data_IF_987541345044
#
_entry.id   IF_987541345044
#
_cell.length_a   1.000
_cell.length_b   1.000
_cell.length_c   1.000
_cell.angle_alpha   90.00
_cell.angle_beta   90.00
_cell.angle_gamma   90.00
#
_symmetry.space_group_name_H-M   'P 1'
#
loop_
_entity.id
_entity.type
_entity.pdbx_description
1 polymer ?
#
# COMPACT_ATOMS: atom_id res chain seq x y z
N UNK A 1 -20.28 -17.98 -0.78
CA UNK A 1 -19.27 -18.02 0.84
C UNK A 1 -18.74 -16.18 0.67
N UNK A 2 -19.08 -16.09 2.09
CA UNK A 2 -18.66 -14.42 2.09
C UNK A 2 -17.15 -14.62 2.26
N UNK A 3 -16.30 -14.02 1.11
CA UNK A 3 -14.84 -13.68 1.23
C UNK A 3 -14.77 -12.12 2.44
N UNK A 4 -13.75 -12.67 2.90
CA UNK A 4 -13.62 -11.87 4.78
C UNK A 4 -12.01 -11.41 4.38
N UNK A 5 -11.58 -10.21 4.77
CA UNK A 5 -10.05 -9.77 4.64
C UNK A 5 -10.29 -9.24 6.09
N UNK A 6 -9.26 -9.12 7.60
CA UNK A 6 -9.34 -8.49 8.47
C UNK A 6 -7.87 -8.42 8.41
N UNK A 7 -7.69 -6.51 8.43
CA UNK A 7 -6.44 -6.07 8.29
C UNK A 7 -6.29 -5.50 10.15
N UNK A 8 -4.65 -5.63 9.87
CA UNK A 8 -4.04 -5.11 11.42
C UNK A 8 -4.25 -3.71 11.36
N UNK A 9 -3.91 -3.40 12.52
CA UNK A 9 -4.01 -1.59 12.87
C UNK A 9 -2.31 -1.34 12.06
N UNK A 10 -2.71 -0.43 10.80
CA UNK A 10 -2.04 -0.28 9.62
C UNK A 10 -0.74 0.77 10.23
N UNK A 11 0.15 1.27 9.62
CA UNK A 11 1.19 1.94 10.20
C UNK A 11 2.03 2.69 8.66
N UNK A 12 2.64 3.59 8.74
CA UNK A 12 4.06 5.07 8.56
C UNK A 12 4.98 3.76 8.36
N UNK A 13 5.77 3.55 7.13
CA UNK A 13 7.09 3.05 6.68
C UNK A 13 8.00 4.48 6.10
N UNK A 14 8.40 4.94 6.89
CA UNK A 14 9.35 5.80 6.48
C UNK A 14 10.57 5.22 5.54
N UNK A 15 11.34 6.20 5.29
CA UNK A 15 12.49 5.87 4.32
C UNK A 15 13.56 5.62 5.24
N UNK A 16 14.48 4.63 5.00
CA UNK A 16 15.34 3.98 5.85
C UNK A 16 16.60 4.72 6.35
N UNK A 17 16.29 5.93 5.58
CA UNK A 17 17.77 6.95 5.82
C UNK A 17 17.46 8.27 5.71
N UNK A 18 18.11 9.43 6.21
CA UNK A 18 17.33 10.46 5.61
C UNK A 18 17.32 11.11 4.28
N UNK A 19 16.25 11.85 3.67
CA UNK A 19 16.23 12.26 1.92
C UNK A 19 15.97 13.63 2.29
N UNK A 20 16.39 13.66 0.80
CA UNK A 20 15.54 15.35 0.76
C UNK A 20 14.55 15.50 0.84
N UNK A 21 14.47 16.85 1.86
CA UNK A 21 13.05 17.59 2.12
C UNK A 21 12.72 18.34 0.91
N UNK A 22 11.43 19.07 0.94
CA UNK A 22 11.25 20.17 0.12
C UNK A 22 10.01 19.61 -0.68
N UNK A 23 9.59 20.95 -1.59
CA UNK A 23 8.77 20.97 -2.54
C UNK A 23 9.15 20.11 -3.80
N UNK A 24 8.37 19.55 -4.31
CA UNK A 24 8.68 18.92 -5.65
C UNK A 24 7.02 19.24 -6.50
N UNK A 25 7.37 20.71 -7.56
CA UNK A 25 6.39 21.30 -8.50
C UNK A 25 6.16 19.83 -9.44
N UNK A 26 4.69 19.55 -9.73
CA UNK A 26 4.24 18.86 -10.50
C UNK A 26 4.35 19.12 -11.86
N UNK A 27 4.86 18.76 -12.86
CA UNK A 27 5.23 18.60 -14.30
C UNK A 27 3.17 19.54 -14.86
N UNK A 28 3.02 19.80 -16.01
CA UNK A 28 2.08 19.57 -16.67
C UNK A 28 1.40 18.37 -16.67
N UNK A 29 2.31 17.58 -17.12
CA UNK A 29 1.85 16.01 -17.27
C UNK A 29 1.30 15.61 -16.01
N UNK A 30 1.83 16.15 -14.97
CA UNK A 30 1.41 15.31 -13.49
C UNK A 30 0.22 16.16 -13.27
N UNK A 31 -0.06 17.09 -13.68
CA UNK A 31 -1.32 18.42 -13.11
C UNK A 31 -2.85 17.72 -14.26
N UNK A 32 -2.71 17.46 -14.53
CA UNK A 32 -3.70 16.40 -15.88
C UNK A 32 -4.74 15.67 -14.71
N UNK A 33 -6.14 16.50 -14.65
CA UNK A 33 -6.97 15.90 -13.60
C UNK A 33 -7.67 14.44 -13.79
N UNK A 34 -7.15 13.57 -14.95
CA UNK A 34 -7.23 12.33 -15.49
C UNK A 34 -6.47 11.27 -14.47
N UNK A 35 -4.91 11.98 -14.55
CA UNK A 35 -4.15 11.18 -13.48
C UNK A 35 -4.32 11.20 -12.28
N UNK A 36 -5.40 11.93 -11.84
CA UNK A 36 -5.53 12.32 -10.01
C UNK A 36 -6.25 11.11 -9.60
N UNK A 37 -6.11 9.79 -9.61
CA UNK A 37 -6.21 8.94 -8.84
C UNK A 37 -4.84 7.86 -8.41
N UNK A 38 -5.23 6.80 -7.54
CA UNK A 38 -4.71 6.08 -7.23
C UNK A 38 -4.49 4.22 -8.29
N UNK A 39 -3.54 4.59 -8.82
CA UNK A 39 -3.06 3.35 -9.73
C UNK A 39 -3.64 2.64 -8.87
N UNK A 40 -4.82 1.49 -9.10
CA UNK A 40 -5.08 0.52 -8.26
C UNK A 40 -4.32 -0.95 -8.66
N UNK A 41 -3.44 -1.66 -8.34
CA UNK A 41 -2.89 -2.77 -9.07
C UNK A 41 -2.26 -3.76 -7.94
N UNK A 42 -2.85 -5.36 -8.09
CA UNK A 42 -3.17 -6.36 -7.70
C UNK A 42 -1.56 -7.27 -7.84
N UNK A 43 -0.66 -7.67 -6.76
CA UNK A 43 0.14 -8.77 -7.52
C UNK A 43 0.05 -10.22 -6.27
N UNK A 44 -0.30 -11.35 -7.55
CA UNK A 44 -0.47 -12.62 -6.56
C UNK A 44 1.06 -13.14 -6.75
N UNK A 45 1.41 -13.64 -5.58
CA UNK A 45 2.76 -14.52 -5.69
C UNK A 45 2.06 -15.99 -4.77
N UNK A 46 2.33 -17.27 -5.11
CA UNK A 46 1.93 -18.19 -4.78
C UNK A 46 3.00 -18.63 -3.47
N UNK A 47 4.31 -18.46 -3.45
CA UNK A 47 5.40 -18.39 -1.94
C UNK A 47 5.65 -16.99 -1.06
N UNK A 48 5.76 -16.63 -0.48
CA UNK A 48 6.01 -15.87 0.31
C UNK A 48 5.70 -15.78 1.88
N UNK A 49 6.84 -16.92 2.82
CA UNK A 49 6.60 -16.64 3.84
C UNK A 49 7.30 -15.27 5.08
N UNK A 50 6.54 -15.09 5.50
CA UNK A 50 7.18 -13.36 6.30
C UNK A 50 7.34 -12.08 5.03
N UNK A 51 6.65 -12.64 3.67
CA UNK A 51 6.55 -11.59 3.00
C UNK A 51 6.46 -10.41 3.28
N UNK A 52 5.20 -9.79 4.25
CA UNK A 52 5.09 -8.32 5.08
C UNK A 52 6.28 -7.93 5.39
N UNK A 53 7.07 -8.77 6.65
CA UNK A 53 8.12 -8.07 6.98
C UNK A 53 9.18 -7.70 6.00
N UNK A 54 9.39 -8.60 5.13
CA UNK A 54 10.59 -8.59 3.75
C UNK A 54 10.16 -7.36 2.85
N UNK A 55 9.01 -7.25 2.71
CA UNK A 55 8.43 -6.07 1.68
C UNK A 55 8.45 -4.85 2.32
N UNK A 56 8.14 -4.95 3.61
CA UNK A 56 8.13 -3.43 5.14
C UNK A 56 9.89 -2.90 4.54
N UNK A 57 10.77 -3.87 5.03
CA UNK A 57 11.85 -3.57 5.03
C UNK A 57 12.53 -3.21 3.65
N UNK A 58 12.17 -3.97 2.39
CA UNK A 58 12.73 -3.31 1.22
C UNK A 58 12.00 -1.75 0.50
N UNK A 59 10.56 -1.69 1.19
CA UNK A 59 10.25 -0.43 0.74
C UNK A 59 10.69 0.93 1.91
N UNK A 60 11.36 0.52 2.73
CA UNK A 60 11.95 1.59 3.86
C UNK A 60 13.59 1.57 2.45
N UNK A 61 14.29 0.82 2.49
CA UNK A 61 15.18 0.83 1.74
C UNK A 61 15.08 1.85 0.38
N UNK A 62 13.88 1.17 -0.55
CA UNK A 62 13.97 1.73 -2.13
C UNK A 62 13.30 3.45 -1.72
N UNK A 63 12.26 3.58 -0.64
CA UNK A 63 11.76 5.10 -0.32
C UNK A 63 13.50 6.25 -0.15
N UNK A 64 14.48 5.72 0.20
CA UNK A 64 15.49 6.40 -0.23
C UNK A 64 15.89 7.29 -1.44
N UNK A 65 16.00 6.34 -2.91
CA UNK A 65 16.29 6.95 -3.80
C UNK A 65 14.58 7.22 -4.33
N UNK A 66 13.78 6.53 -4.08
CA UNK A 66 12.25 7.10 -4.37
C UNK A 66 11.86 7.84 -3.43
N UNK A 67 12.49 8.86 -2.63
CA UNK A 67 11.71 9.82 -1.48
C UNK A 67 10.45 10.51 -1.65
N UNK A 68 10.64 11.34 -2.77
CA UNK A 68 9.30 11.75 -2.97
C UNK A 68 7.93 10.84 -2.54
N UNK A 69 8.02 9.30 -2.75
CA UNK A 69 6.91 8.84 -2.54
C UNK A 69 6.54 8.23 -0.96
N UNK A 70 7.42 8.85 -0.34
CA UNK A 70 7.27 9.09 1.41
C UNK A 70 6.71 10.33 1.79
N UNK A 71 6.48 11.45 0.58
CA UNK A 71 5.60 12.16 1.13
C UNK A 71 4.22 12.82 0.75
N UNK A 72 4.10 13.64 0.77
CA UNK A 72 2.09 14.30 0.94
C UNK A 72 2.13 14.91 -0.30
N UNK A 73 0.98 14.53 -1.14
CA UNK A 73 0.17 15.98 -1.77
C UNK A 73 -0.43 17.05 -1.19
N UNK A 74 -0.18 17.98 -1.58
CA UNK A 74 -0.25 19.30 -1.02
C UNK A 74 -0.46 20.19 -1.90
N UNK A 75 -1.84 21.19 -1.57
CA UNK A 75 -2.04 22.60 -2.56
C UNK A 75 -1.41 23.70 -2.06
N UNK A 76 -0.77 24.50 -2.77
CA UNK A 76 0.15 25.43 -2.50
C UNK A 76 -1.18 26.58 -2.01
N UNK A 77 -0.60 27.57 -1.73
CA UNK A 77 -1.48 29.20 -1.56
C UNK A 77 -1.87 29.24 -2.68
N UNK A 78 -1.11 29.20 -3.34
CA UNK A 78 -1.71 29.58 -5.42
C UNK A 78 -2.65 28.55 -5.77
N UNK A 79 -3.42 27.28 -5.32
CA UNK A 79 -4.15 26.46 -5.12
C UNK A 79 -3.32 25.22 -6.41
N UNK A 80 -1.81 25.37 -6.40
CA UNK A 80 -1.33 24.19 -7.58
C UNK A 80 -0.90 23.23 -6.94
N UNK A 81 -1.45 21.85 -7.18
CA UNK A 81 -0.66 20.92 -6.43
C UNK A 81 1.22 20.32 -6.46
N UNK A 82 0.98 19.99 -5.38
CA UNK A 82 2.95 19.96 -5.24
C UNK A 82 2.55 18.96 -4.40
N UNK A 83 4.31 18.18 -4.62
CA UNK A 83 4.60 17.42 -3.51
C UNK A 83 5.04 17.76 -2.64
N UNK A 84 4.73 17.55 -1.22
CA UNK A 84 5.67 17.94 0.16
C UNK A 84 6.38 16.97 0.42
N UNK A 85 8.34 16.59 -0.02
CA UNK A 85 8.77 15.83 0.17
C UNK A 85 8.87 15.33 2.06
N UNK A 86 7.94 15.26 2.60
CA UNK A 86 8.27 15.52 3.96
C UNK A 86 8.47 13.95 4.86
N UNK A 87 8.72 12.65 4.25
CA UNK A 87 9.76 11.57 4.33
C UNK A 87 8.77 10.80 5.77
N UNK A 88 7.33 10.94 5.51
CA UNK A 88 6.88 11.25 6.64
C UNK A 88 6.31 8.82 6.16
N UNK A 89 6.39 8.44 4.89
CA UNK A 89 6.43 7.27 4.37
C UNK A 89 5.20 7.09 3.98
N UNK A 90 5.05 5.57 3.54
CA UNK A 90 4.14 4.83 3.28
C UNK A 90 2.89 4.41 4.39
N UNK A 91 1.64 4.12 3.71
CA UNK A 91 0.86 3.57 4.65
C UNK A 91 1.12 2.49 4.23
N UNK A 92 1.08 1.19 4.77
CA UNK A 92 1.67 -0.38 4.87
C UNK A 92 0.49 -1.05 6.23
N UNK A 93 -0.56 -1.64 5.38
CA UNK A 93 -1.33 -2.83 6.46
C UNK A 93 -1.12 -3.92 6.24
N UNK A 94 -1.12 -4.75 7.33
CA UNK A 94 -0.73 -6.18 7.10
C UNK A 94 -2.20 -6.60 6.78
N UNK A 95 -2.88 -7.69 6.49
CA UNK A 95 -3.94 -8.13 6.13
C UNK A 95 -4.25 -9.86 6.00
N UNK A 96 -4.97 -10.62 6.99
CA UNK A 96 -5.25 -11.94 6.40
C UNK A 96 -6.91 -12.26 5.51
N UNK A 97 -6.70 -12.67 4.72
CA UNK A 97 -7.61 -13.51 4.15
C UNK A 97 -8.30 -14.52 4.48
N UNK A 98 -9.64 -14.50 4.59
CA UNK A 98 -10.31 -16.08 5.01
C UNK A 98 -10.01 -16.96 3.97
N UNK A 99 -9.69 -17.20 2.33
CA UNK A 99 -9.17 -17.80 1.70
C UNK A 99 -7.68 -18.52 1.29
N UNK A 100 -7.61 -19.40 1.00
CA UNK A 100 -6.45 -19.94 -0.24
C UNK A 100 -6.58 -19.62 -1.39
N UNK A 101 -5.01 -19.20 -1.99
CA UNK A 101 -5.11 -18.51 -3.43
C UNK A 101 -5.61 -19.88 -4.01
N UNK A 102 -5.33 -21.41 -3.92
CA UNK A 102 -6.03 -22.51 -4.76
C UNK A 102 -7.69 -22.03 -5.06
N UNK A 103 -8.16 -21.83 -4.22
CA UNK A 103 -9.46 -21.55 -4.24
C UNK A 103 -9.57 -20.92 -4.60
N UNK A 104 -9.53 -19.75 -5.11
CA UNK A 104 -9.30 -18.55 -6.20
C UNK A 104 -8.88 -18.46 -7.12
N UNK A 105 -8.01 -19.80 -7.23
CA UNK A 105 -7.46 -19.91 -8.80
C UNK A 105 -6.67 -18.82 -9.04
N UNK A 106 -5.71 -18.48 -8.05
CA UNK A 106 -4.76 -17.21 -8.11
C UNK A 106 -5.09 -15.84 -8.62
N UNK A 107 -6.80 -15.73 -7.95
CA UNK A 107 -7.34 -14.77 -8.87
C UNK A 107 -7.71 -14.32 -10.30
N UNK A 108 -7.27 -15.64 -11.32
CA UNK A 108 -6.95 -15.58 -12.50
C UNK A 108 -8.72 -15.02 -13.07
N UNK A 109 -9.78 -15.74 -12.27
CA UNK A 109 -10.90 -15.34 -12.10
C UNK A 109 -11.26 -14.13 -11.51
N UNK A 110 -11.57 -12.43 -12.19
CA UNK A 110 -11.68 -11.27 -11.70
C UNK A 110 -12.48 -11.07 -10.80
N UNK A 111 -13.95 -12.01 -11.11
CA UNK A 111 -15.26 -11.82 -10.46
C UNK A 111 -15.35 -12.62 -9.17
N UNK A 112 -14.23 -13.77 -8.66
CA UNK A 112 -14.47 -14.41 -7.87
C UNK A 112 -14.16 -13.25 -6.44
N UNK A 113 -13.63 -12.36 -6.21
CA UNK A 113 -13.06 -11.84 -4.92
C UNK A 113 -13.77 -10.18 -5.41
N UNK A 114 -14.63 -9.37 -4.80
CA UNK A 114 -14.46 -8.00 -5.12
C UNK A 114 -12.78 -7.85 -4.73
N UNK A 115 -12.31 -6.86 -5.83
CA UNK A 115 -11.58 -6.63 -6.03
C UNK A 115 -11.26 -5.33 -4.94
N UNK A 116 -11.87 -4.26 -4.31
CA UNK A 116 -11.59 -3.33 -3.67
C UNK A 116 -11.44 -4.29 -2.08
N UNK A 117 -12.28 -5.34 -1.67
CA UNK A 117 -11.52 -5.90 -0.60
C UNK A 117 -10.41 -6.31 -0.74
N UNK A 118 -9.61 -6.43 -1.39
CA UNK A 118 -7.92 -7.35 -1.77
C UNK A 118 -6.90 -5.40 -1.24
N UNK A 119 -7.73 -3.81 -1.72
CA UNK A 119 -7.02 -3.32 -1.20
C UNK A 119 -6.68 -2.35 0.11
N UNK A 120 -5.79 -1.65 0.26
CA UNK A 120 -5.78 -0.87 1.76
C UNK A 120 -6.59 -0.18 1.80
N UNK A 121 -7.33 -0.49 3.37
CA UNK A 121 -8.03 1.07 3.69
C UNK A 121 -7.09 2.05 3.90
N UNK A 122 -7.71 3.24 3.35
CA UNK A 122 -7.22 4.91 3.48
C UNK A 122 -7.20 4.87 5.28
N UNK A 123 -5.68 5.74 5.58
CA UNK A 123 -5.33 6.20 6.78
C UNK A 123 -6.60 7.22 7.73
N UNK A 124 -6.66 6.60 8.62
CA UNK A 124 -7.75 8.24 9.59
C UNK A 124 -7.25 9.42 9.54
N UNK A 125 -8.52 10.39 8.76
CA UNK A 125 -7.85 11.57 8.42
C UNK A 125 -7.00 12.21 9.41
N UNK A 126 -7.20 11.50 11.38
CA UNK A 126 -6.31 12.84 12.15
C UNK A 126 -5.06 12.17 11.81
N UNK A 127 -4.58 11.11 10.63
CA UNK A 127 -2.55 11.42 10.29
C UNK A 127 -2.47 12.12 9.30
N UNK A 128 -2.91 13.45 9.06
CA UNK A 128 -2.30 14.13 8.53
C UNK A 128 -3.06 14.03 6.71
N UNK A 129 -2.49 14.69 5.88
CA UNK A 129 -2.27 14.67 4.21
C UNK A 129 -2.63 13.11 4.21
N UNK A 130 -3.19 12.86 2.94
CA UNK A 130 -3.11 11.41 2.18
C UNK A 130 -1.96 11.29 1.35
N UNK A 131 -1.28 10.02 2.35
CA UNK A 131 0.09 9.34 1.48
C UNK A 131 -0.04 8.99 -0.05
N UNK A 132 1.18 9.31 -1.13
CA UNK A 132 1.33 8.93 -1.73
C UNK A 132 0.70 8.04 -2.40
N UNK A 133 1.17 6.66 -1.45
CA UNK A 133 1.17 5.45 -1.82
C UNK A 133 0.38 4.43 -0.86
N UNK A 134 -0.30 3.69 -0.93
CA UNK A 134 -0.74 3.15 0.29
C UNK A 134 -0.61 1.38 -0.60
N UNK A 135 0.01 0.58 0.64
CA UNK A 135 0.10 -1.11 0.02
C UNK A 135 -0.36 -1.91 1.06
N UNK A 136 -0.92 -3.01 1.28
CA UNK A 136 -1.62 -3.71 1.62
C UNK A 136 -0.89 -5.16 1.60
N UNK A 137 -0.14 -5.66 2.26
CA UNK A 137 0.10 -7.91 2.28
C UNK A 137 -1.02 -8.89 2.81
N UNK A 138 -1.58 -9.16 1.91
CA UNK A 138 -2.56 -10.00 2.45
C UNK A 138 -1.68 -11.58 2.16
N UNK A 139 -2.25 -12.19 3.58
CA UNK A 139 -1.10 -13.39 4.00
C UNK A 139 -2.87 -14.44 3.76
N UNK A 140 -2.73 -15.99 3.68
CA UNK A 140 -3.95 -16.52 3.96
C UNK A 140 -4.07 -16.58 5.34
N UNK A 141 -5.57 -16.93 5.75
CA UNK A 141 -5.41 -17.92 7.09
C UNK A 141 -4.25 -19.02 7.47
N UNK A 142 -3.58 -18.85 8.35
CA UNK A 142 -2.51 -20.51 8.32
C UNK A 142 -3.80 -21.50 8.68
N UNK A 143 -3.45 -22.49 8.17
CA UNK A 143 -4.48 -23.93 8.38
C UNK A 143 -3.95 -23.93 10.08
N UNK A 144 -4.08 -24.12 10.75
CA UNK A 144 -3.68 -25.07 11.82
C UNK A 144 -3.01 -26.13 11.53
N UNK A 145 -2.20 -26.44 11.51
CA UNK A 145 -1.11 -27.63 11.28
C UNK A 145 -1.91 -28.28 11.98
N UNK A 146 -2.47 -29.36 10.75
CA UNK A 146 -2.64 -30.80 11.48
C UNK A 146 -1.53 -31.63 12.17
N UNK A 147 -1.78 -31.17 13.48
CA UNK A 147 -0.69 -32.19 14.14
C UNK A 147 -1.54 -33.61 14.16
N UNK A 148 -1.45 -34.57 13.36
CA UNK A 148 -1.41 -35.33 13.21
C UNK A 148 -0.92 -36.41 13.93
N UNK A 149 -1.40 -36.64 15.71
CA UNK A 149 -0.65 -37.65 16.43
C UNK A 149 -2.01 -38.66 16.81
#
# INVERSE_FOLDING_TARGET
MDFSVVRSSGGLVPPASVTPSGILQLSVMDKLAVLRCYARTLHVFRHGPGAAQVIREALAKVLVPYYPLAGRLKESSHGELQIACSGEGVWFVEATADCSLDVVNDLEDALSIPYDKLLPDRPLQSQGEDPLLLMQVNKPIESPSSSYI
#
